data_IF_651612837966
#
_entry.id   IF_651612837966
#
_cell.length_a   1.000
_cell.length_b   1.000
_cell.length_c   1.000
_cell.angle_alpha   90.00
_cell.angle_beta   90.00
_cell.angle_gamma   90.00
#
_symmetry.space_group_name_H-M   'P 1'
#
loop_
_entity.id
_entity.type
_entity.pdbx_description
1 polymer ?
#
# COMPACT_ATOMS: atom_id res chain seq x y z
N UNK A 1 33.91 -1.07 -39.01
CA UNK A 1 32.47 -1.49 -39.45
C UNK A 1 32.07 -2.03 -38.30
N UNK A 2 32.32 -2.03 -36.65
CA UNK A 2 31.79 -2.49 -35.52
C UNK A 2 30.72 -1.97 -34.97
N UNK A 3 30.57 -0.43 -35.55
CA UNK A 3 29.68 0.59 -34.74
C UNK A 3 28.14 0.29 -35.22
N UNK A 4 27.63 -0.29 -36.34
CA UNK A 4 26.64 -0.28 -36.63
C UNK A 4 25.57 -1.04 -36.14
N UNK A 5 26.09 -2.53 -35.93
CA UNK A 5 25.30 -3.39 -35.06
C UNK A 5 25.18 -3.09 -33.52
N UNK A 6 26.27 -2.41 -32.61
CA UNK A 6 25.77 -2.64 -31.52
C UNK A 6 24.44 -1.72 -31.22
N UNK A 7 24.81 -0.10 -32.02
CA UNK A 7 23.45 0.81 -32.28
C UNK A 7 21.78 -0.03 -32.58
N UNK A 8 21.39 -1.26 -33.01
CA UNK A 8 20.59 -1.65 -33.59
C UNK A 8 19.92 -2.69 -32.44
N UNK A 9 20.69 -3.85 -31.77
CA UNK A 9 20.14 -4.44 -30.96
C UNK A 9 19.42 -3.77 -29.56
N UNK A 10 20.06 -2.09 -29.44
CA UNK A 10 19.72 -1.86 -28.41
C UNK A 10 18.46 -1.05 -28.57
N UNK A 11 18.24 -0.76 -29.76
CA UNK A 11 17.22 0.03 -30.71
C UNK A 11 15.96 -0.64 -30.24
N UNK A 12 16.70 -2.22 -30.46
CA UNK A 12 14.99 -3.08 -30.51
C UNK A 12 14.84 -3.54 -29.34
N UNK A 13 15.79 -3.30 -28.47
CA UNK A 13 15.34 -3.90 -27.03
C UNK A 13 14.92 -2.49 -26.13
N UNK A 14 15.12 -1.72 -26.47
CA UNK A 14 14.38 0.05 -25.89
C UNK A 14 12.74 0.01 -26.72
N UNK A 15 12.77 -0.37 -27.57
CA UNK A 15 11.18 -0.10 -27.75
C UNK A 15 9.85 -0.79 -27.46
N UNK A 16 9.82 -2.37 -27.07
CA UNK A 16 9.41 -2.72 -25.92
C UNK A 16 8.96 -1.70 -24.45
N UNK A 17 9.70 -0.90 -23.96
CA UNK A 17 9.81 -0.44 -22.88
C UNK A 17 8.89 1.05 -23.23
N UNK A 18 9.39 1.67 -24.14
CA UNK A 18 8.73 3.30 -24.71
C UNK A 18 7.15 2.68 -25.35
N UNK A 19 7.01 1.91 -25.56
CA UNK A 19 5.96 1.41 -26.02
C UNK A 19 4.47 1.05 -24.47
N UNK A 20 5.51 0.19 -23.41
CA UNK A 20 4.70 0.45 -22.30
C UNK A 20 4.74 1.90 -21.76
N UNK A 21 5.92 2.66 -21.33
CA UNK A 21 5.27 3.71 -21.06
C UNK A 21 4.12 4.94 -21.15
N UNK A 22 4.21 4.84 -23.02
CA UNK A 22 2.69 5.76 -23.27
C UNK A 22 1.90 4.93 -23.04
N UNK A 23 1.60 3.74 -23.29
CA UNK A 23 0.28 3.00 -22.72
C UNK A 23 0.43 3.44 -20.96
N UNK A 24 1.04 3.72 -20.20
CA UNK A 24 0.95 3.82 -18.86
C UNK A 24 0.49 5.29 -18.82
N UNK A 25 1.32 6.42 -19.46
CA UNK A 25 1.11 7.53 -19.41
C UNK A 25 -0.94 7.77 -20.39
N UNK A 26 -1.35 6.91 -21.28
CA UNK A 26 -2.24 7.10 -21.65
C UNK A 26 -3.68 6.52 -20.25
N UNK A 27 -3.09 5.52 -19.81
CA UNK A 27 -3.79 5.23 -18.35
C UNK A 27 -3.58 6.09 -17.58
N UNK A 28 -2.87 7.01 -16.86
CA UNK A 28 -2.56 7.61 -15.98
C UNK A 28 -3.69 8.91 -16.26
N UNK A 29 -3.78 9.53 -17.86
CA UNK A 29 -4.39 10.26 -18.00
C UNK A 29 -5.90 10.22 -17.66
N UNK A 30 -6.11 8.89 -18.06
CA UNK A 30 -7.79 9.03 -17.96
C UNK A 30 -7.99 9.09 -16.55
N UNK A 31 -7.54 8.56 -15.44
CA UNK A 31 -7.76 8.59 -14.19
C UNK A 31 -8.26 10.11 -13.59
N UNK A 32 -9.74 10.23 -13.30
CA UNK A 32 -10.02 11.32 -13.18
C UNK A 32 -11.52 11.32 -11.84
N UNK A 33 -11.87 11.71 -10.89
CA UNK A 33 -13.08 11.32 -10.44
C UNK A 33 -14.28 11.69 -10.81
N UNK A 34 -15.00 9.79 -10.77
CA UNK A 34 -16.28 9.84 -11.33
C UNK A 34 -17.08 9.55 -10.74
N UNK A 35 -18.28 9.80 -10.16
CA UNK A 35 -19.38 9.06 -9.20
C UNK A 35 -18.98 7.73 -10.21
N UNK A 36 -19.81 6.64 -8.90
CA UNK A 36 -19.47 5.16 -8.65
C UNK A 36 -20.18 4.60 -9.63
N UNK A 37 -20.25 4.26 -10.18
CA UNK A 37 -21.02 3.20 -11.60
C UNK A 37 -21.52 3.84 -12.48
N UNK A 38 -21.07 5.61 -12.51
CA UNK A 38 -21.06 5.87 -14.04
C UNK A 38 -20.31 5.15 -15.15
N UNK A 39 -20.90 5.57 -16.30
CA UNK A 39 -20.08 5.06 -17.49
C UNK A 39 -18.98 5.61 -18.25
N UNK A 40 -17.98 6.91 -17.45
CA UNK A 40 -17.04 7.18 -17.43
C UNK A 40 -16.28 6.31 -15.84
N UNK A 41 -16.73 6.07 -15.21
CA UNK A 41 -16.25 5.35 -13.95
C UNK A 41 -15.74 3.92 -14.23
N UNK A 42 -17.13 3.10 -14.93
CA UNK A 42 -16.81 1.65 -15.84
C UNK A 42 -15.57 1.89 -16.34
N UNK A 43 -15.35 2.89 -17.55
CA UNK A 43 -14.47 2.89 -18.21
C UNK A 43 -12.94 2.73 -17.54
N UNK A 44 -13.37 3.87 -16.39
CA UNK A 44 -11.97 4.32 -15.44
C UNK A 44 -10.96 2.70 -15.46
N UNK A 45 -12.13 2.21 -14.65
CA UNK A 45 -11.86 0.50 -14.18
C UNK A 45 -11.27 -0.27 -14.92
N UNK A 46 -11.77 0.44 -16.56
CA UNK A 46 -10.92 -0.40 -17.53
C UNK A 46 -9.28 -0.45 -17.50
N UNK A 47 -9.41 0.99 -17.49
CA UNK A 47 -7.89 2.00 -17.57
C UNK A 47 -7.24 1.53 -16.18
N UNK A 48 -7.43 1.26 -15.47
CA UNK A 48 -6.51 1.21 -13.85
C UNK A 48 -6.76 -0.28 -14.54
N UNK A 49 -7.38 -1.54 -14.50
CA UNK A 49 -7.11 -2.78 -14.70
C UNK A 49 -5.37 -2.94 -15.57
N UNK A 50 -5.53 -2.13 -16.77
CA UNK A 50 -4.73 -2.04 -18.01
C UNK A 50 -3.39 -1.36 -17.14
N UNK A 51 -3.48 -0.69 -16.30
CA UNK A 51 -2.45 0.08 -15.62
C UNK A 51 -1.67 -0.63 -14.43
N UNK A 52 -2.66 -1.36 -13.68
CA UNK A 52 -2.15 -2.28 -12.75
C UNK A 52 -1.78 -3.73 -13.08
N UNK A 53 -1.74 -4.13 -14.41
CA UNK A 53 -1.52 -4.98 -15.15
C UNK A 53 -0.04 -4.82 -15.65
N UNK A 54 0.48 -3.77 -16.35
CA UNK A 54 1.42 -2.62 -16.57
C UNK A 54 2.40 -2.92 -15.38
N UNK A 55 1.95 -2.34 -14.13
CA UNK A 55 2.92 -2.82 -13.45
C UNK A 55 3.54 -4.01 -12.64
N UNK A 56 2.33 -4.93 -12.93
CA UNK A 56 2.32 -6.16 -12.69
C UNK A 56 3.54 -6.92 -13.93
N UNK A 57 3.87 -6.61 -14.47
CA UNK A 57 4.24 -7.39 -16.22
C UNK A 57 5.77 -6.11 -15.36
N UNK A 58 5.84 -4.95 -14.95
CA UNK A 58 6.97 -4.46 -14.71
C UNK A 58 8.03 -4.73 -13.29
N UNK A 59 6.95 -5.16 -12.45
CA UNK A 59 7.78 -6.09 -11.34
C UNK A 59 8.19 -7.67 -11.48
N UNK A 60 8.00 -8.20 -12.96
CA UNK A 60 8.47 -9.40 -12.95
C UNK A 60 9.76 -8.82 -14.10
N UNK A 61 9.89 -7.93 -14.86
CA UNK A 61 11.34 -7.69 -15.53
C UNK A 61 12.48 -8.20 -15.02
N UNK A 62 13.89 -8.49 -15.41
CA UNK A 62 14.56 -8.54 -15.09
C UNK A 62 15.34 -6.85 -14.52
N UNK A 63 16.09 -6.70 -13.49
CA UNK A 63 16.48 -6.23 -13.31
C UNK A 63 17.70 -5.11 -14.18
N UNK A 64 17.32 -3.77 -14.31
CA UNK A 64 18.06 -2.98 -15.25
C UNK A 64 19.19 -3.01 -15.12
N UNK A 65 20.61 -3.72 -16.04
CA UNK A 65 21.50 -3.74 -15.67
C UNK A 65 22.97 -2.15 -15.80
N UNK A 66 22.05 -1.20 -16.92
CA UNK A 66 22.65 0.12 -16.47
C UNK A 66 22.36 1.21 -15.78
N UNK A 67 21.87 0.58 -14.80
CA UNK A 67 21.95 1.21 -13.49
C UNK A 67 22.73 1.19 -12.46
N UNK A 68 23.20 -0.47 -12.51
CA UNK A 68 24.15 -1.20 -11.63
C UNK A 68 25.80 -0.18 -12.17
N UNK A 69 25.90 0.25 -13.49
CA UNK A 69 27.05 0.60 -13.69
C UNK A 69 27.19 2.41 -13.81
N UNK A 70 25.78 3.21 -13.09
CA UNK A 70 26.17 4.27 -12.49
C UNK A 70 26.00 4.28 -11.45
N UNK A 71 27.55 4.90 -11.00
CA UNK A 71 28.50 5.42 -10.09
C UNK A 71 27.74 5.01 -8.68
N UNK A 72 28.60 4.91 -7.69
CA UNK A 72 28.81 5.01 -6.05
C UNK A 72 27.41 4.84 -5.32
N UNK A 73 26.81 4.23 -5.76
CA UNK A 73 25.68 4.02 -4.82
C UNK A 73 26.17 2.57 -3.54
N UNK A 74 25.48 3.07 -2.49
CA UNK A 74 25.61 2.33 -1.31
C UNK A 74 24.80 1.27 -1.38
N UNK A 75 25.69 -0.04 -2.03
CA UNK A 75 24.34 -1.08 -2.43
C UNK A 75 23.31 -1.52 -0.92
N UNK A 76 23.50 -0.91 0.21
CA UNK A 76 22.72 -1.35 1.27
C UNK A 76 21.88 -0.83 1.10
N UNK A 77 21.58 0.74 0.52
CA UNK A 77 20.24 1.61 0.15
C UNK A 77 19.11 0.70 -0.35
N UNK A 78 17.92 0.80 -0.10
CA UNK A 78 16.96 0.58 -1.21
C UNK A 78 17.00 2.00 -1.66
N UNK A 79 16.85 2.01 -3.19
CA UNK A 79 17.30 3.54 -4.43
C UNK A 79 15.81 3.84 -4.29
N UNK A 80 16.11 5.19 -4.52
CA UNK A 80 15.00 5.93 -5.13
C UNK A 80 13.93 5.82 -5.96
N UNK A 81 12.99 6.07 -6.12
CA UNK A 81 11.99 5.70 -7.13
C UNK A 81 12.12 6.20 -8.74
N UNK A 82 13.29 7.24 -8.77
CA UNK A 82 13.95 7.85 -10.21
C UNK A 82 15.43 7.05 -10.56
N UNK A 83 16.07 5.54 -9.67
CA UNK A 83 16.93 5.26 -9.60
C UNK A 83 16.87 3.63 -9.42
N UNK A 84 15.75 3.27 -9.08
CA UNK A 84 15.67 1.69 -8.94
C UNK A 84 16.22 0.56 -10.81
N UNK A 85 16.68 -0.75 -10.13
CA UNK A 85 17.31 -1.33 -10.97
C UNK A 85 15.87 -2.42 -11.56
N UNK A 86 14.23 -1.54 -10.69
CA UNK A 86 13.46 -1.99 -11.12
C UNK A 86 13.11 -1.39 -11.65
N UNK A 87 12.01 -2.03 -12.99
CA UNK A 87 11.42 -1.47 -14.41
C UNK A 87 10.12 -0.81 -13.33
N UNK A 88 10.04 0.37 -13.03
CA UNK A 88 8.55 1.01 -12.20
C UNK A 88 8.09 2.11 -13.07
N UNK A 89 8.58 2.19 -14.52
CA UNK A 89 7.80 3.27 -15.42
C UNK A 89 6.47 3.59 -15.07
N UNK A 90 5.37 2.61 -14.75
CA UNK A 90 4.08 3.25 -14.30
C UNK A 90 3.65 3.86 -13.35
N UNK A 91 4.24 3.50 -12.28
CA UNK A 91 4.14 3.90 -10.66
C UNK A 91 4.94 5.24 -10.90
N UNK A 92 6.26 5.50 -11.47
CA UNK A 92 6.82 6.85 -11.78
C UNK A 92 6.05 7.89 -12.39
N UNK A 93 5.21 7.16 -13.32
CA UNK A 93 4.06 8.45 -14.41
C UNK A 93 3.41 8.14 -13.55
N UNK A 94 2.55 7.66 -12.48
CA UNK A 94 1.10 7.81 -11.89
C UNK A 94 1.48 9.22 -10.75
N UNK A 95 2.63 9.15 -10.11
CA UNK A 95 3.94 10.29 -9.48
C UNK A 95 3.91 11.67 -9.93
N UNK A 96 5.04 11.45 -11.25
CA UNK A 96 5.33 12.53 -12.17
C UNK A 96 3.79 13.29 -12.60
N UNK A 97 2.78 12.84 -12.70
CA UNK A 97 1.73 13.12 -13.09
C UNK A 97 0.17 13.43 -11.71
N UNK A 98 1.10 13.61 -10.46
CA UNK A 98 0.12 13.85 -9.27
C UNK A 98 -0.69 13.11 -9.38
N UNK A 99 -1.13 11.99 -10.14
CA UNK A 99 -2.24 11.09 -9.89
C UNK A 99 -2.31 10.38 -8.21
N UNK A 100 -1.34 9.97 -7.71
CA UNK A 100 -1.59 9.21 -6.58
C UNK A 100 -2.71 9.72 -5.03
N UNK A 101 -2.75 11.21 -5.00
CA UNK A 101 -3.54 11.95 -4.00
C UNK A 101 -5.04 11.47 -4.87
N UNK A 102 -5.22 11.67 -5.72
CA UNK A 102 -6.54 11.60 -6.83
C UNK A 102 -6.92 10.18 -6.44
N UNK A 103 -6.04 8.94 -7.01
CA UNK A 103 -6.27 7.71 -6.57
C UNK A 103 -6.67 7.31 -4.83
N UNK A 104 -6.34 8.14 -4.08
CA UNK A 104 -5.98 7.99 -2.57
C UNK A 104 -7.99 8.53 -2.33
N UNK A 105 -8.17 9.59 -2.84
CA UNK A 105 -9.11 10.15 -2.80
C UNK A 105 -10.67 9.47 -3.34
N UNK A 106 -10.21 8.92 -4.36
CA UNK A 106 -10.93 8.13 -5.16
C UNK A 106 -11.15 6.73 -4.68
N UNK A 107 -10.59 5.47 -3.83
CA UNK A 107 -10.22 4.68 -3.11
C UNK A 107 -11.24 5.01 -1.68
N UNK A 108 -11.05 6.28 -0.90
CA UNK A 108 -11.71 6.87 0.10
C UNK A 108 -13.16 6.75 0.05
N UNK A 109 -13.55 7.83 -1.13
CA UNK A 109 -14.66 7.68 -1.37
C UNK A 109 -15.64 6.67 -1.85
N UNK A 110 -14.96 5.77 -2.61
CA UNK A 110 -15.38 4.47 -2.78
C UNK A 110 -15.50 3.62 -1.60
N UNK A 111 -14.91 3.71 -0.76
CA UNK A 111 -14.97 2.43 0.70
C UNK A 111 -16.26 3.66 1.62
N UNK A 112 -16.31 4.59 1.93
CA UNK A 112 -17.88 5.35 2.37
C UNK A 112 -19.10 5.24 1.18
N UNK A 113 -18.96 4.68 0.51
CA UNK A 113 -20.08 4.78 -0.84
C UNK A 113 -20.17 3.28 -0.69
N UNK A 114 -19.18 2.17 -0.47
CA UNK A 114 -19.81 0.94 -0.01
C UNK A 114 -20.20 0.49 1.57
N UNK A 115 -19.78 1.19 2.07
CA UNK A 115 -20.02 1.44 3.47
C UNK A 115 -21.70 1.74 4.03
N UNK A 116 -22.12 2.43 3.06
CA UNK A 116 -23.16 3.04 2.99
C UNK A 116 -24.43 2.42 2.35
N UNK A 117 -25.44 1.29 2.78
CA UNK A 117 -26.11 0.26 2.22
C UNK A 117 -27.41 1.36 1.45
N UNK A 118 -28.13 1.85 2.16
CA UNK A 118 -28.80 2.51 0.94
C UNK A 118 -28.64 3.00 -0.50
N UNK A 119 -27.31 4.01 -0.09
CA UNK A 119 -27.12 5.12 -1.40
C UNK A 119 -26.52 3.78 -2.12
N UNK A 120 -25.63 2.89 -1.81
CA UNK A 120 -25.08 1.45 -2.92
C UNK A 120 -26.01 0.86 -3.49
N UNK A 121 -27.26 0.53 -2.66
CA UNK A 121 -28.38 -0.11 -3.34
C UNK A 121 -28.95 0.66 -4.57
N UNK A 122 -29.07 2.19 -4.10
CA UNK A 122 -30.09 2.52 -4.60
C UNK A 122 -29.02 2.88 -6.43
N UNK A 123 -27.45 3.19 -6.30
CA UNK A 123 -26.68 3.14 -7.30
C UNK A 123 -26.86 2.23 -8.09
N UNK A 124 -26.87 1.25 -7.38
CA UNK A 124 -26.62 -0.54 -8.42
C UNK A 124 -27.98 -0.45 -8.94
N UNK A 125 -29.29 -0.19 -8.59
CA UNK A 125 -30.56 -0.46 -9.53
C UNK A 125 -31.08 0.58 -10.28
N UNK A 126 -29.63 2.23 -10.20
CA UNK A 126 -30.08 3.28 -11.35
C UNK A 126 -28.85 2.45 -12.53
N UNK A 127 -27.83 2.00 -12.52
CA UNK A 127 -26.79 1.05 -13.22
C UNK A 127 -27.63 0.21 -13.94
N UNK A 128 -28.15 -0.61 -13.20
CA UNK A 128 -28.94 -1.53 -14.02
C UNK A 128 -29.46 -1.32 -14.78
N UNK A 129 -30.89 -0.23 -14.47
CA UNK A 129 -31.26 0.16 -15.70
C UNK A 129 -30.89 0.84 -16.79
N UNK A 130 -30.29 1.49 -16.45
CA UNK A 130 -28.86 2.60 -17.77
C UNK A 130 -28.56 1.41 -18.27
N UNK A 131 -27.79 0.68 -17.77
CA UNK A 131 -26.67 0.09 -18.87
C UNK A 131 -26.65 -1.48 -19.21
N UNK A 132 -28.34 -2.10 -18.86
CA UNK A 132 -28.33 -3.54 -19.37
C UNK A 132 -27.34 -4.51 -18.66
N UNK A 133 -27.04 -4.28 -17.25
CA UNK A 133 -25.66 -4.98 -17.03
C UNK A 133 -26.68 -5.67 -15.55
N UNK A 134 -25.69 -6.92 -15.56
CA UNK A 134 -26.51 -7.66 -14.49
C UNK A 134 -25.71 -6.95 -13.08
N UNK A 135 -26.36 -7.21 -11.65
CA UNK A 135 -25.88 -6.64 -10.68
C UNK A 135 -24.33 -7.31 -10.31
N UNK A 136 -24.58 -8.86 -10.42
CA UNK A 136 -23.14 -9.01 -10.67
C UNK A 136 -22.33 -8.84 -11.40
N UNK A 137 -22.11 -8.17 -12.43
CA UNK A 137 -20.93 -7.52 -13.36
C UNK A 137 -20.84 -6.34 -12.67
N UNK A 138 -22.11 -5.74 -11.76
CA UNK A 138 -21.09 -4.18 -11.56
C UNK A 138 -20.33 -4.32 -10.05
N UNK A 139 -20.62 -5.74 -9.49
CA UNK A 139 -20.07 -5.58 -7.91
C UNK A 139 -18.79 -6.25 -8.67
N UNK A 140 -18.33 -6.79 -9.63
CA UNK A 140 -17.02 -7.50 -10.35
C UNK A 140 -16.37 -6.06 -10.82
N UNK A 141 -17.14 -4.98 -11.39
CA UNK A 141 -16.37 -3.93 -11.49
C UNK A 141 -16.09 -2.81 -10.18
N UNK A 142 -16.65 -3.09 -8.98
CA UNK A 142 -15.97 -2.48 -8.02
C UNK A 142 -15.12 -3.26 -7.51
N UNK A 143 -15.19 -5.02 -7.24
CA UNK A 143 -14.01 -5.51 -6.75
C UNK A 143 -12.70 -4.93 -7.54
N UNK A 144 -13.25 -4.98 -9.55
CA UNK A 144 -11.61 -4.90 -10.05
C UNK A 144 -11.35 -3.86 -9.48
N UNK A 145 -12.18 -2.90 -9.17
CA UNK A 145 -11.30 -1.22 -8.81
C UNK A 145 -10.50 -1.27 -7.73
N UNK A 146 -11.36 -1.85 -6.63
CA UNK A 146 -10.70 -1.71 -5.18
C UNK A 146 -9.19 -2.59 -5.54
N UNK A 147 -9.31 -4.02 -6.57
CA UNK A 147 -8.24 -4.82 -6.18
C UNK A 147 -6.98 -3.62 -7.32
N UNK A 148 -7.66 -3.29 -8.17
CA UNK A 148 -6.53 -2.51 -9.32
C UNK A 148 -5.75 -1.38 -8.14
N UNK A 149 -6.98 0.11 -8.06
CA UNK A 149 -6.50 0.96 -7.00
C UNK A 149 -5.44 0.44 -6.02
N UNK A 150 -5.70 -0.65 -5.40
CA UNK A 150 -4.88 -0.56 -4.09
C UNK A 150 -3.66 -1.36 -4.59
N UNK A 151 -3.76 -2.19 -5.20
CA UNK A 151 -2.64 -2.29 -5.80
C UNK A 151 -1.54 -1.30 -6.51
N UNK A 152 -2.15 -0.45 -6.80
CA UNK A 152 -1.29 0.72 -7.63
C UNK A 152 -0.42 1.85 -6.06
N UNK A 153 -1.31 2.29 -5.18
CA UNK A 153 -1.30 3.12 -4.12
C UNK A 153 -0.13 2.03 -3.06
N UNK A 154 -0.29 0.77 -3.08
CA UNK A 154 0.23 0.04 -2.49
C UNK A 154 1.90 -0.05 -2.61
N UNK A 155 1.86 -0.38 -4.26
CA UNK A 155 3.26 0.12 -4.87
C UNK A 155 3.99 1.30 -4.97
N UNK A 156 3.03 2.55 -4.63
CA UNK A 156 3.73 3.86 -4.78
C UNK A 156 3.85 4.33 -3.78
N UNK A 157 3.12 3.67 -2.49
CA UNK A 157 3.75 4.16 -1.11
C UNK A 157 5.22 3.16 -0.46
N UNK A 158 5.99 1.97 -1.35
CA UNK A 158 7.01 1.71 -1.22
C UNK A 158 7.95 2.76 -0.98
N UNK A 159 7.73 3.62 -2.06
CA UNK A 159 8.68 4.65 -2.00
C UNK A 159 8.20 6.08 -1.30
N UNK A 160 9.43 6.46 -0.55
CA UNK A 160 9.52 7.44 0.74
C UNK A 160 9.16 9.00 -0.43
N UNK A 161 10.01 8.93 -1.42
CA UNK A 161 9.32 10.02 -2.39
C UNK A 161 7.42 10.44 -2.77
N UNK A 162 7.31 9.08 -2.93
CA UNK A 162 5.59 9.08 -2.88
C UNK A 162 4.91 10.10 -1.93
N UNK A 163 5.37 9.28 -0.77
CA UNK A 163 4.65 9.60 0.55
C UNK A 163 4.63 11.27 0.92
N UNK A 164 5.85 11.86 0.60
CA UNK A 164 6.32 13.11 0.99
C UNK A 164 5.66 14.41 -0.20
N UNK A 165 4.69 13.81 -1.05
CA UNK A 165 4.07 14.22 -2.05
C UNK A 165 2.34 13.90 -1.37
N UNK A 166 1.87 13.21 -0.80
CA UNK A 166 1.02 12.44 -0.25
C UNK A 166 -0.02 13.65 0.94
N UNK A 167 -1.10 13.74 0.69
CA UNK A 167 -2.09 14.13 1.72
C UNK A 167 -1.89 12.95 2.67
N UNK A 168 -0.34 13.16 3.96
CA UNK A 168 -0.69 12.26 4.79
C UNK A 168 -1.79 12.11 5.57
N UNK A 169 -2.84 13.34 6.15
CA UNK A 169 -3.71 13.42 7.33
C UNK A 169 -4.79 12.32 6.41
N UNK A 170 -5.07 12.51 5.46
CA UNK A 170 -5.95 11.78 4.16
C UNK A 170 -5.94 10.27 4.33
N UNK A 171 -4.52 9.90 3.98
CA UNK A 171 -4.03 8.46 4.33
C UNK A 171 -4.20 7.60 5.04
N UNK A 172 -4.18 8.55 6.46
CA UNK A 172 -3.95 7.96 7.84
C UNK A 172 -5.39 7.90 8.22
N UNK A 173 -6.44 8.64 7.81
CA UNK A 173 -8.03 8.98 7.95
C UNK A 173 -8.72 7.40 7.43
N UNK A 174 -7.87 7.25 6.09
CA UNK A 174 -8.47 6.31 5.27
C UNK A 174 -8.03 5.00 5.57
N UNK A 175 -6.56 4.80 6.04
CA UNK A 175 -6.41 4.01 6.91
C UNK A 175 -6.74 3.38 8.09
N UNK A 176 -7.86 4.36 9.18
CA UNK A 176 -8.42 4.10 10.38
C UNK A 176 -9.96 3.98 9.71
N UNK A 177 -10.47 4.70 9.36
CA UNK A 177 -11.87 4.04 8.63
C UNK A 177 -12.12 2.56 7.50
N UNK A 178 -11.13 2.08 6.98
CA UNK A 178 -11.06 0.56 6.69
C UNK A 178 -11.15 -0.12 8.13
N UNK A 179 -9.80 0.41 8.88
CA UNK A 179 -9.61 -1.04 10.17
C UNK A 179 -10.74 -1.13 10.56
N UNK A 180 -11.23 0.29 11.34
CA UNK A 180 -12.78 0.12 12.24
C UNK A 180 -14.09 -0.41 11.58
N UNK A 181 -13.75 -0.17 10.13
CA UNK A 181 -14.51 -0.93 9.14
C UNK A 181 -14.89 -2.30 9.32
N UNK A 182 -13.62 -2.97 9.39
CA UNK A 182 -13.39 -4.62 9.71
C UNK A 182 -13.92 -4.93 11.14
N UNK A 183 -13.94 -4.03 11.80
CA UNK A 183 -14.43 -4.69 13.49
C UNK A 183 -15.61 -4.20 13.58
N UNK A 184 -16.24 -3.73 12.94
CA UNK A 184 -17.77 -3.57 13.10
C UNK A 184 -18.72 -4.77 11.77
N UNK A 185 -17.68 -5.37 11.34
CA UNK A 185 -18.32 -6.18 10.44
C UNK A 185 -18.55 -7.47 11.10
N UNK A 186 -19.11 -8.57 11.77
CA UNK A 186 -19.47 -9.74 12.43
C UNK A 186 -18.56 -10.51 12.20
N UNK A 187 -18.06 -10.44 10.71
CA UNK A 187 -17.43 -11.77 10.31
C UNK A 187 -16.00 -12.04 10.55
N UNK A 188 -15.63 -13.14 10.41
CA UNK A 188 -14.03 -13.89 11.08
C UNK A 188 -13.28 -14.34 9.73
N UNK A 189 -13.87 -13.70 8.60
CA UNK A 189 -13.00 -14.24 7.56
C UNK A 189 -12.65 -12.70 6.96
N UNK A 190 -11.50 -12.33 6.47
CA UNK A 190 -10.70 -11.31 5.98
C UNK A 190 -11.62 -10.93 4.69
N UNK A 191 -11.89 -12.42 4.02
CA UNK A 191 -12.44 -11.91 2.43
C UNK A 191 -11.49 -12.16 1.46
N UNK A 192 -11.11 -11.71 0.58
CA UNK A 192 -9.92 -11.64 -0.57
C UNK A 192 -8.90 -10.51 -0.31
N UNK A 193 -7.79 -11.20 0.05
CA UNK A 193 -6.83 -10.22 0.35
C UNK A 193 -6.35 -9.40 -0.36
N UNK A 194 -6.54 -9.02 -1.51
CA UNK A 194 -6.20 -7.91 -2.34
C UNK A 194 -7.24 -6.92 -2.62
N UNK A 195 -8.40 -7.38 -1.64
CA UNK A 195 -9.07 -5.84 -1.23
C UNK A 195 -8.26 -5.01 0.17
N UNK A 196 -8.89 -3.58 0.50
CA UNK A 196 -8.44 -2.53 0.99
C UNK A 196 -8.27 -3.40 2.59
N UNK A 197 -9.07 -3.80 3.10
CA UNK A 197 -9.36 -4.59 4.26
C UNK A 197 -7.61 -5.45 4.75
N UNK A 198 -7.29 -6.17 3.65
CA UNK A 198 -5.73 -6.53 3.87
C UNK A 198 -4.87 -5.24 3.17
N UNK A 199 -5.19 -4.72 2.32
CA UNK A 199 -4.11 -3.75 1.39
C UNK A 199 -3.45 -2.35 2.40
N UNK A 200 -4.63 -2.17 3.39
CA UNK A 200 -4.38 -1.33 4.35
C UNK A 200 -3.24 -1.67 5.51
N UNK A 201 -2.59 -2.98 5.67
CA UNK A 201 -1.30 -2.54 6.14
C UNK A 201 -0.52 -2.58 5.66
N UNK A 202 -0.27 -3.20 4.60
CA UNK A 202 1.11 -2.27 3.81
C UNK A 202 1.07 -0.88 3.73
N UNK A 203 -0.31 -0.21 4.02
CA UNK A 203 -0.03 1.86 4.20
C UNK A 203 0.38 1.87 5.37
N UNK A 204 -0.10 1.46 6.39
CA UNK A 204 0.33 1.57 7.53
C UNK A 204 1.78 1.15 7.90
N UNK A 205 2.33 -0.14 7.19
CA UNK A 205 3.64 -0.52 7.43
C UNK A 205 4.68 0.79 6.44
N UNK A 206 4.05 1.29 5.38
CA UNK A 206 5.14 2.16 4.92
C UNK A 206 5.22 3.43 5.47
N UNK A 207 4.01 4.13 6.30
CA UNK A 207 3.66 5.20 6.98
C UNK A 207 4.75 5.17 8.25
N UNK A 208 5.07 3.67 9.22
CA UNK A 208 5.71 3.74 10.22
C UNK A 208 6.86 3.81 9.80
N UNK A 209 7.86 2.73 8.72
CA UNK A 209 8.74 2.55 7.70
C UNK A 209 9.48 3.84 7.66
N UNK A 210 8.26 4.74 6.87
CA UNK A 210 9.09 6.14 6.59
C UNK A 210 9.22 7.54 7.56
N UNK A 211 8.44 7.21 8.79
CA UNK A 211 7.96 8.34 9.84
C UNK A 211 9.18 9.59 10.27
N UNK A 212 10.44 8.65 9.64
CA UNK A 212 11.31 9.92 10.44
C UNK A 212 11.59 10.85 8.55
N UNK A 213 11.62 10.09 7.35
CA UNK A 213 11.80 10.78 6.21
C UNK A 213 10.44 12.02 6.17
N UNK A 214 9.65 11.60 6.53
CA UNK A 214 7.86 12.64 6.81
C UNK A 214 8.18 13.65 8.22
N UNK A 215 7.19 14.33 8.42
CA UNK A 215 6.60 15.16 9.16
C UNK A 215 6.25 14.53 10.32
N UNK A 216 7.45 13.58 11.13
CA UNK A 216 7.15 12.92 11.96
C UNK A 216 6.37 12.96 12.88
N UNK A 217 6.50 14.63 13.39
CA UNK A 217 5.44 15.04 14.75
C UNK A 217 4.20 14.69 14.57
N UNK A 218 3.67 15.38 13.13
CA UNK A 218 2.56 15.28 13.34
C UNK A 218 1.96 14.13 12.90
N UNK A 219 2.65 13.55 11.52
CA UNK A 219 2.38 12.07 11.68
C UNK A 219 2.11 10.97 13.01
N UNK A 220 3.19 11.07 13.52
CA UNK A 220 2.54 10.18 15.19
C UNK A 220 2.07 10.71 15.80
N UNK A 221 1.41 12.48 16.35
CA UNK A 221 0.22 13.19 17.08
C UNK A 221 -1.30 12.59 16.08
N UNK A 222 -0.98 12.63 14.89
CA UNK A 222 -2.36 11.96 14.18
C UNK A 222 -2.59 10.40 14.79
N UNK A 223 -1.59 9.78 14.45
CA UNK A 223 -1.56 8.53 14.59
C UNK A 223 -2.02 7.89 15.69
N UNK A 224 -1.41 8.85 17.23
CA UNK A 224 -1.89 8.61 18.38
C UNK A 224 -3.88 9.27 18.40
N UNK A 225 -3.91 10.08 17.77
CA UNK A 225 -5.55 10.95 18.20
C UNK A 225 -6.24 9.95 17.75
N UNK A 226 -6.06 9.12 16.38
CA UNK A 226 -6.49 7.90 15.67
C UNK A 226 -6.79 6.73 16.08
N UNK A 227 -6.03 6.70 17.01
CA UNK A 227 -5.16 5.60 17.66
C UNK A 227 -5.11 4.31 16.11
N UNK A 228 -4.62 4.48 15.48
CA UNK A 228 -3.94 3.85 14.11
C UNK A 228 -3.03 2.66 14.80
N UNK A 229 -2.55 2.66 15.31
CA UNK A 229 -1.33 1.24 15.50
C UNK A 229 -2.12 0.99 16.51
N UNK A 230 -3.12 0.96 17.44
CA UNK A 230 -4.00 -0.03 18.68
C UNK A 230 -4.64 -0.99 17.29
N UNK A 231 -5.57 -0.19 16.46
CA UNK A 231 -6.22 -0.69 15.40
C UNK A 231 -5.29 -1.71 14.25
N UNK A 232 -4.53 -0.91 13.38
CA UNK A 232 -3.67 -1.88 12.85
C UNK A 232 -3.40 -3.27 13.37
N UNK A 233 -2.43 -3.21 14.85
CA UNK A 233 -2.33 -4.57 15.92
C UNK A 233 -4.01 -5.24 15.66
N UNK A 234 -4.96 -4.83 16.21
CA UNK A 234 -5.42 -5.57 16.40
C UNK A 234 -6.21 -5.87 15.20
N UNK A 235 -6.49 -5.41 14.20
CA UNK A 235 -6.34 -6.03 13.01
C UNK A 235 -6.12 -7.00 12.66
N UNK A 236 -4.54 -7.08 12.57
CA UNK A 236 -3.21 -7.96 12.09
C UNK A 236 -3.85 -9.05 12.78
N UNK A 237 -4.09 -9.07 14.18
CA UNK A 237 -4.02 -10.52 15.22
C UNK A 237 -5.23 -11.24 14.74
N UNK A 238 -6.52 -10.26 14.80
CA UNK A 238 -7.72 -10.95 14.45
C UNK A 238 -7.77 -11.84 13.06
N UNK A 239 -6.83 -11.45 12.22
CA UNK A 239 -6.68 -11.86 10.41
C UNK A 239 -5.38 -12.93 10.40
N UNK A 240 -4.36 -13.14 11.57
CA UNK A 240 -2.74 -13.29 11.38
C UNK A 240 -3.00 -14.02 10.38
N UNK A 241 -3.57 -15.20 10.44
CA UNK A 241 -3.33 -16.58 9.56
C UNK A 241 -3.97 -16.48 8.19
N UNK A 242 -4.83 -15.33 8.32
CA UNK A 242 -5.18 -15.12 6.13
C UNK A 242 -4.19 -14.48 5.51
N UNK A 243 -3.31 -13.64 6.27
CA UNK A 243 -2.31 -12.47 5.82
C UNK A 243 -0.96 -13.23 4.98
N UNK A 244 -0.57 -12.76 3.92
CA UNK A 244 0.21 -13.87 3.17
C UNK A 244 1.60 -13.24 3.86
N UNK A 245 2.43 -13.93 3.74
CA UNK A 245 4.18 -13.48 4.43
C UNK A 245 4.69 -12.44 3.78
N UNK A 246 4.63 -11.72 2.61
CA UNK A 246 4.67 -10.47 2.12
C UNK A 246 4.23 -9.19 3.02
N UNK A 247 2.85 -9.58 3.48
CA UNK A 247 2.34 -8.57 4.00
C UNK A 247 2.56 -8.55 5.65
N UNK A 248 2.78 -9.75 6.13
CA UNK A 248 3.86 -9.93 7.51
C UNK A 248 4.98 -9.31 7.78
N UNK A 249 6.19 -9.36 6.65
CA UNK A 249 7.25 -8.92 6.69
C UNK A 249 7.19 -7.44 6.33
N UNK A 250 6.11 -6.88 5.44
CA UNK A 250 6.25 -5.38 5.48
C UNK A 250 5.86 -4.69 6.45
N UNK A 251 4.70 -5.61 7.47
CA UNK A 251 4.27 -4.49 8.81
C UNK A 251 5.28 -5.24 9.33
N UNK A 252 6.05 -6.55 10.23
CA UNK A 252 6.87 -6.47 10.68
C UNK A 252 7.91 -5.34 10.38
N UNK A 253 8.41 -5.20 9.60
CA UNK A 253 9.49 -4.11 8.63
C UNK A 253 8.95 -2.83 9.20
N UNK A 254 7.72 -2.35 9.03
CA UNK A 254 7.14 -0.81 9.52
C UNK A 254 6.85 -0.49 11.00
N UNK A 255 6.53 -1.45 11.98
CA UNK A 255 6.29 -1.81 13.11
C UNK A 255 8.30 -1.78 13.75
N UNK A 256 8.67 -2.23 13.35
CA UNK A 256 10.27 -1.93 13.81
C UNK A 256 11.11 -0.69 13.58
N UNK A 257 10.48 -0.15 12.27
CA UNK A 257 11.08 1.41 11.83
C UNK A 257 10.15 2.19 12.91
N UNK A 258 8.86 2.07 13.73
CA UNK A 258 8.18 2.89 14.30
C UNK A 258 9.08 2.64 15.95
N UNK A 259 9.52 1.47 16.03
CA UNK A 259 9.65 0.69 17.82
C UNK A 259 11.40 1.72 17.99
N UNK A 260 11.87 1.98 16.36
CA UNK A 260 13.38 2.58 16.33
C UNK A 260 13.19 4.18 16.29
N UNK A 261 12.24 4.92 16.16
CA UNK A 261 11.86 6.10 16.06
C UNK A 261 12.05 6.56 17.68
N UNK A 262 12.69 7.44 17.62
CA UNK A 262 13.23 8.77 19.11
C UNK A 262 11.96 8.83 19.47
N UNK A 263 11.00 9.60 18.50
CA UNK A 263 10.08 10.32 19.27
C UNK A 263 8.74 9.70 19.61
N UNK A 264 8.50 8.17 18.70
CA UNK A 264 7.92 7.26 19.45
C UNK A 264 7.72 6.69 20.77
N UNK A 265 9.24 6.19 21.16
CA UNK A 265 9.90 5.68 22.00
C UNK A 265 9.84 6.78 23.49
N UNK A 266 9.62 8.09 22.82
CA UNK A 266 9.72 8.76 24.11
C UNK A 266 8.19 8.99 24.73
N UNK A 267 7.43 8.73 23.82
CA UNK A 267 6.04 8.92 24.01
C UNK A 267 5.00 7.58 23.95
N UNK A 268 5.54 6.32 23.72
CA UNK A 268 5.24 5.53 23.03
C UNK A 268 3.92 4.33 24.47
N UNK A 269 3.87 4.98 25.58
CA UNK A 269 2.59 4.97 26.27
C UNK A 269 1.29 5.47 25.79
N UNK A 270 1.50 6.63 25.32
CA UNK A 270 0.54 7.22 24.96
C UNK A 270 -0.12 6.87 23.65
N UNK A 271 0.68 5.84 22.69
CA UNK A 271 -0.04 5.01 21.88
C UNK A 271 -0.71 3.69 22.32
N UNK A 272 -0.73 3.94 23.83
CA UNK A 272 -1.69 2.27 24.22
C UNK A 272 -2.94 2.69 25.35
N UNK A 273 -3.52 3.24 24.56
CA UNK A 273 -4.39 3.87 25.65
C UNK A 273 -5.17 2.92 25.91
N UNK A 274 -5.88 1.99 25.65
CA UNK A 274 -6.64 0.91 26.42
C UNK A 274 -5.73 -0.26 27.52
N UNK A 275 -6.24 -0.13 28.66
CA UNK A 275 -5.71 -1.45 29.32
C UNK A 275 -5.02 -2.74 28.96
N UNK A 276 -6.01 -3.31 28.04
CA UNK A 276 -5.29 -4.52 27.68
C UNK A 276 -4.74 -4.18 26.22
N UNK A 277 -4.32 -2.58 25.92
CA UNK A 277 -3.39 -2.27 24.50
C UNK A 277 -2.45 -2.97 24.44
N UNK A 278 -1.22 -2.76 25.81
CA UNK A 278 -0.39 -3.45 25.69
C UNK A 278 0.29 -4.57 25.36
N UNK A 279 -0.61 -5.66 26.36
CA UNK A 279 -0.74 -7.12 26.19
C UNK A 279 -1.13 -7.63 24.78
N UNK A 280 -2.43 -6.91 23.87
CA UNK A 280 -2.39 -6.94 23.03
C UNK A 280 -1.24 -7.29 21.77
N UNK A 281 -0.38 -6.01 21.77
CA UNK A 281 0.52 -5.91 21.32
C UNK A 281 1.92 -6.58 21.67
N UNK A 282 2.15 -7.22 22.56
CA UNK A 282 2.83 -8.45 23.06
C UNK A 282 2.32 -9.52 21.82
N UNK A 283 1.65 -10.26 21.62
CA UNK A 283 0.62 -10.67 20.90
C UNK A 283 1.26 -10.82 19.72
N UNK A 284 1.67 -9.79 18.96
CA UNK A 284 2.52 -9.87 18.06
C UNK A 284 4.20 -10.52 18.10
N UNK A 285 3.96 -10.56 19.23
CA UNK A 285 5.79 -11.22 19.14
C UNK A 285 6.01 -13.02 18.68
N UNK A 286 4.36 -13.43 19.34
CA UNK A 286 4.19 -15.05 18.73
C UNK A 286 3.66 -15.10 17.74
N UNK A 287 2.78 -14.16 16.97
CA UNK A 287 1.71 -13.83 16.19
C UNK A 287 2.38 -13.62 14.66
N UNK A 288 3.72 -12.72 14.56
CA UNK A 288 4.14 -12.04 13.47
C UNK A 288 5.44 -12.29 13.98
N UNK A 289 6.40 -11.68 14.28
CA UNK A 289 8.25 -11.90 14.68
C UNK A 289 8.74 -12.95 14.72
N UNK A 290 7.83 -14.05 15.36
CA UNK A 290 8.13 -15.81 15.76
C UNK A 290 8.53 -16.30 14.56
N UNK A 291 7.58 -16.41 13.59
CA UNK A 291 6.93 -16.96 12.29
C UNK A 291 8.17 -16.33 11.15
N UNK A 292 8.30 -15.38 11.36
CA UNK A 292 8.90 -14.68 10.70
C UNK A 292 11.01 -15.16 10.79
N UNK A 293 11.16 -15.11 11.74
CA UNK A 293 12.59 -15.64 12.40
C UNK A 293 12.31 -17.35 12.30
N UNK A 294 11.61 -18.06 12.51
CA UNK A 294 11.49 -19.04 11.81
C UNK A 294 11.89 -19.73 10.68
N UNK A 295 11.42 -18.82 9.92
CA UNK A 295 11.77 -18.96 8.22
C UNK A 295 12.93 -18.45 7.29
N UNK A 296 13.09 -17.33 8.31
CA UNK A 296 14.18 -16.01 7.71
C UNK A 296 14.96 -15.32 8.89
N UNK A 297 15.82 -16.53 9.19
CA UNK A 297 16.41 -16.05 10.27
C UNK A 297 17.44 -14.72 10.20
N UNK A 298 17.90 -14.68 8.81
CA UNK A 298 18.59 -13.30 8.29
C UNK A 298 18.11 -12.56 8.79
N UNK A 299 16.20 -11.95 9.09
CA UNK A 299 15.28 -10.70 9.00
C UNK A 299 15.55 -10.01 10.70
N UNK A 300 16.66 -11.12 11.48
CA UNK A 300 16.29 -10.81 12.84
C UNK A 300 17.34 -9.64 13.13
N UNK A 301 18.02 -9.04 12.08
CA UNK A 301 18.81 -7.69 12.27
C UNK A 301 17.62 -6.22 11.88
N UNK A 302 16.89 -6.59 10.80
CA UNK A 302 15.67 -5.30 10.53
C UNK A 302 14.80 -5.76 11.38
N UNK A 303 14.51 -6.52 12.20
CA UNK A 303 13.20 -6.61 12.99
C UNK A 303 13.21 -6.21 14.63
N UNK A 304 15.24 -6.02 14.33
CA UNK A 304 15.66 -6.18 15.96
C UNK A 304 14.96 -4.62 16.72
N UNK A 305 14.89 -3.86 16.37
CA UNK A 305 14.14 -2.83 17.46
C UNK A 305 13.30 -3.33 17.86
N UNK A 306 11.66 -3.54 17.05
CA UNK A 306 10.57 -4.09 17.57
C UNK A 306 10.67 -5.61 18.52
N UNK A 307 12.30 -6.58 19.01
CA UNK A 307 12.02 -7.27 19.62
C UNK A 307 12.37 -6.51 20.73
N UNK A 308 13.32 -5.38 20.98
CA UNK A 308 13.50 -4.96 21.80
C UNK A 308 12.53 -3.97 22.62
N UNK A 309 12.07 -3.55 22.04
CA UNK A 309 10.45 -3.29 22.06
C UNK A 309 9.89 -3.43 22.85
N UNK A 310 9.68 -4.81 22.40
CA UNK A 310 8.54 -5.98 23.18
C UNK A 310 9.20 -5.95 24.20
N UNK A 311 10.43 -6.46 25.02
CA UNK A 311 10.83 -6.66 26.07
C UNK A 311 11.00 -5.00 26.99
N UNK A 312 10.94 -3.67 26.27
CA UNK A 312 10.40 -2.46 27.19
C UNK A 312 9.15 -2.80 27.85
N UNK A 313 8.07 -3.06 26.81
CA UNK A 313 6.84 -3.10 26.95
C UNK A 313 6.41 -3.96 28.40
N UNK A 314 7.23 -5.22 28.48
CA UNK A 314 7.15 -6.04 29.50
C UNK A 314 7.59 -5.67 30.60
N UNK A 315 8.67 -5.09 30.91
CA UNK A 315 9.53 -4.51 31.92
C UNK A 315 8.38 -3.07 32.27
N UNK A 316 7.50 -2.49 31.18
CA UNK A 316 6.33 -1.77 32.13
C UNK A 316 5.23 -1.86 32.56
N UNK A 317 4.85 -3.27 31.87
CA UNK A 317 3.93 -3.95 32.62
C UNK A 317 4.35 -4.63 34.11
#
# INVERSE_FOLDING_TARGET
MAGRYVNEDTVESERPLKVCAEAGRKCVRNIHQYPVLSAEWIALVDSLKQLSRLVQLEGRMPANPKVLEAQGRDMASEGTLWDQEAHENAIRILVEEAKVNLCLRMMYDFKKWQQNPAERQATIEEAIKAYDSTELQLEQKCIQFEECLGTLLRKAFMHVETLQLMDIPLLIEHCVFILQGCFSSLGDSLGDTRLQESVVLYYFGSLMKHAEALNNSELLARSRELQLVELAVSHFLRFADQFQEDLKLSLAEGLSAMADNEDFMTEWESFFPSPDAKATFLMLQEKLTTPILEEKPEKRREIRPLLDFFNAIKRSM
#
